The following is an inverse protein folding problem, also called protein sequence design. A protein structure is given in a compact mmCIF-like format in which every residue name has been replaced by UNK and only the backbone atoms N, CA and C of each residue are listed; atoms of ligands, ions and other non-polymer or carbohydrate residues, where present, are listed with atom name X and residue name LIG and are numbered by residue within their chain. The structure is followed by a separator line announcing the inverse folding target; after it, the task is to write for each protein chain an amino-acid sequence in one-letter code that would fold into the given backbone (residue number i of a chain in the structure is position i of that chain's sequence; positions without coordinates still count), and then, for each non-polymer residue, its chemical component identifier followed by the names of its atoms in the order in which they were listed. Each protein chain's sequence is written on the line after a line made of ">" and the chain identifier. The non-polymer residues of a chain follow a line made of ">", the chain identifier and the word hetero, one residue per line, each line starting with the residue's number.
data_IF_094414820238
#
_entry.id   IF_094414820238
#
_cell.length_a   1.000
_cell.length_b   1.000
_cell.length_c   1.000
_cell.angle_alpha   90.00
_cell.angle_beta   90.00
_cell.angle_gamma   90.00
#
_symmetry.space_group_name_H-M   'P 1'
#
loop_
_entity.id
_entity.type
_entity.pdbx_description
1 polymer ?
#
# COMPACT_ATOMS: atom_id res chain seq x y z
N UNK A 1 -57.93 -5.39 -10.86
CA UNK A 1 -58.38 -6.71 -9.05
C UNK A 1 -57.37 -7.83 -9.16
N UNK A 2 -56.44 -7.38 -7.68
CA UNK A 2 -55.02 -7.81 -7.92
C UNK A 2 -54.72 -9.56 -8.15
N UNK A 3 -53.33 -9.17 -8.66
CA UNK A 3 -52.67 -10.59 -8.82
C UNK A 3 -51.28 -10.48 -7.46
N UNK A 4 -51.74 -9.76 -6.70
CA UNK A 4 -50.51 -9.18 -5.44
C UNK A 4 -50.50 -10.55 -4.23
N UNK A 5 -51.33 -11.33 -3.82
CA UNK A 5 -51.91 -12.05 -2.68
C UNK A 5 -50.33 -13.05 -2.51
N UNK A 6 -50.42 -13.86 -3.69
CA UNK A 6 -49.33 -15.17 -3.38
C UNK A 6 -48.06 -15.10 -3.05
N UNK A 7 -47.48 -14.18 -2.89
CA UNK A 7 -46.45 -14.09 -2.85
C UNK A 7 -46.12 -13.03 -1.66
N UNK A 8 -46.86 -11.99 -0.95
CA UNK A 8 -46.38 -11.58 0.14
C UNK A 8 -47.51 -13.08 1.24
N UNK A 9 -48.14 -13.34 0.89
CA UNK A 9 -48.25 -14.67 2.02
C UNK A 9 -47.47 -15.46 2.39
N UNK A 10 -46.56 -16.06 0.93
CA UNK A 10 -45.59 -16.61 1.25
C UNK A 10 -44.04 -16.17 2.45
N UNK A 11 -43.70 -14.82 2.37
CA UNK A 11 -43.22 -14.07 3.02
C UNK A 11 -43.66 -13.88 4.67
N UNK A 12 -44.75 -13.79 4.15
CA UNK A 12 -45.38 -13.63 5.77
C UNK A 12 -45.30 -15.22 6.81
N UNK A 13 -45.62 -15.98 6.43
CA UNK A 13 -45.80 -17.53 6.62
C UNK A 13 -43.84 -17.83 6.94
N UNK A 14 -43.46 -17.24 6.10
CA UNK A 14 -42.22 -17.93 6.95
C UNK A 14 -41.30 -16.31 7.66
N UNK A 15 -41.81 -15.26 7.87
CA UNK A 15 -41.61 -14.81 9.22
C UNK A 15 -41.97 -15.17 10.22
N UNK A 16 -43.62 -15.76 10.06
CA UNK A 16 -43.98 -16.46 11.36
C UNK A 16 -42.92 -17.47 11.79
N UNK A 17 -41.95 -18.11 11.38
CA UNK A 17 -41.43 -19.22 11.67
C UNK A 17 -40.05 -18.85 12.64
N UNK A 18 -39.97 -17.51 12.51
CA UNK A 18 -38.48 -16.99 13.12
C UNK A 18 -38.85 -17.13 14.79
N UNK A 19 -37.98 -17.77 15.40
CA UNK A 19 -38.51 -18.10 17.16
C UNK A 19 -38.55 -16.11 17.71
N UNK A 20 -39.25 -16.15 18.57
CA UNK A 20 -39.51 -14.95 19.03
C UNK A 20 -38.37 -14.40 19.96
N UNK A 21 -37.40 -13.29 19.79
CA UNK A 21 -36.73 -13.11 20.52
C UNK A 21 -36.76 -11.94 21.69
N UNK A 22 -37.29 -12.46 22.65
CA UNK A 22 -37.71 -11.61 23.89
C UNK A 22 -36.22 -11.39 24.41
N UNK A 23 -36.03 -9.93 24.00
CA UNK A 23 -35.04 -9.09 24.57
C UNK A 23 -35.09 -9.23 26.53
N UNK A 24 -34.39 -9.81 26.91
CA UNK A 24 -34.60 -9.91 28.72
C UNK A 24 -34.31 -8.68 29.00
N UNK A 25 -33.38 -7.87 28.23
CA UNK A 25 -33.56 -6.50 28.74
C UNK A 25 -34.43 -5.39 29.07
N UNK A 26 -34.86 -5.29 30.47
CA UNK A 26 -36.04 -3.92 31.09
C UNK A 26 -35.70 -2.82 30.26
N UNK A 27 -36.90 -2.31 30.04
CA UNK A 27 -36.75 -0.33 29.21
C UNK A 27 -35.71 -0.22 30.32
N UNK A 28 -35.93 0.06 31.37
CA UNK A 28 -35.68 0.78 32.22
C UNK A 28 -33.66 0.53 32.48
N UNK A 29 -33.10 -0.73 32.34
CA UNK A 29 -31.67 -0.79 32.25
C UNK A 29 -31.56 0.07 30.90
N UNK A 30 -31.74 0.04 29.75
CA UNK A 30 -31.49 0.57 28.47
C UNK A 30 -31.51 1.38 29.00
N UNK A 31 -32.35 2.72 29.57
CA UNK A 31 -32.46 3.98 30.19
C UNK A 31 -31.26 4.82 31.01
N UNK A 32 -30.86 3.76 31.73
CA UNK A 32 -29.94 4.23 32.56
C UNK A 32 -28.86 3.89 31.63
N UNK A 33 -28.43 3.40 31.02
CA UNK A 33 -26.99 2.77 30.31
C UNK A 33 -27.04 4.42 29.38
N UNK A 34 -28.22 4.55 28.52
CA UNK A 34 -28.39 6.08 28.24
C UNK A 34 -27.67 6.76 28.41
N UNK A 35 -28.25 7.46 29.60
CA UNK A 35 -28.26 8.37 30.59
C UNK A 35 -27.09 8.72 31.24
N UNK A 36 -26.15 7.39 30.86
CA UNK A 36 -24.87 7.72 31.68
C UNK A 36 -23.59 7.84 30.38
N UNK A 37 -23.97 7.89 29.43
CA UNK A 37 -23.26 8.67 28.10
C UNK A 37 -23.72 10.01 27.92
N UNK A 38 -24.59 10.52 28.26
CA UNK A 38 -24.86 11.79 28.11
C UNK A 38 -24.98 12.74 29.14
N UNK A 39 -24.27 13.06 30.09
CA UNK A 39 -23.47 13.97 31.42
C UNK A 39 -21.92 14.34 31.06
N UNK A 40 -21.47 15.13 30.43
CA UNK A 40 -20.20 15.21 30.89
C UNK A 40 -19.90 16.61 32.17
N UNK A 41 -19.88 16.08 32.80
CA UNK A 41 -18.59 16.68 34.12
C UNK A 41 -18.92 15.95 35.49
N UNK A 42 -17.80 15.36 36.09
CA UNK A 42 -17.37 15.28 37.11
C UNK A 42 -16.10 14.89 37.47
N UNK A 43 -15.09 16.04 37.55
CA UNK A 43 -13.46 15.69 37.32
C UNK A 43 -13.88 15.10 39.38
N UNK A 44 -13.50 13.68 38.95
CA UNK A 44 -12.85 13.49 40.60
C UNK A 44 -11.57 12.56 40.36
N UNK A 45 -10.60 13.31 41.34
CA UNK A 45 -9.31 13.26 41.36
C UNK A 45 -9.03 11.91 42.19
N UNK A 46 -8.45 10.90 41.49
CA UNK A 46 -7.93 9.77 41.89
C UNK A 46 -6.69 9.06 42.26
N UNK A 47 -6.16 9.22 43.74
CA UNK A 47 -4.83 8.95 43.93
C UNK A 47 -4.27 7.88 42.97
N UNK A 48 -3.26 7.57 42.75
CA UNK A 48 -2.36 6.73 42.72
C UNK A 48 -2.14 5.55 43.66
N UNK A 49 -2.97 4.14 43.28
CA UNK A 49 -2.58 3.22 43.58
C UNK A 49 -1.75 2.25 42.83
N UNK A 50 -0.29 1.60 43.09
CA UNK A 50 0.27 1.14 42.52
C UNK A 50 -0.38 -0.67 42.71
N UNK A 51 -0.82 -1.20 42.10
CA UNK A 51 -1.12 -2.87 41.87
C UNK A 51 -0.32 -3.63 41.08
N UNK A 52 1.00 -4.16 41.88
CA UNK A 52 1.44 -5.23 40.96
C UNK A 52 0.65 -6.51 41.34
N UNK A 53 0.50 -6.76 40.24
CA UNK A 53 0.40 -8.90 39.78
C UNK A 53 0.83 -8.97 38.26
N UNK A 54 1.90 -9.74 38.13
CA UNK A 54 2.24 -10.54 37.29
C UNK A 54 2.46 -11.70 37.28
N UNK A 55 1.63 -12.84 37.20
CA UNK A 55 1.73 -14.35 37.55
C UNK A 55 0.83 -14.98 37.19
N UNK A 56 -1.05 -14.62 36.48
CA UNK A 56 -1.76 -15.83 36.58
C UNK A 56 -2.64 -15.44 35.06
N UNK A 57 -2.09 -14.48 34.04
CA UNK A 57 -2.52 -13.97 33.13
C UNK A 57 -1.46 -15.08 31.98
N UNK A 58 -0.33 -15.14 32.24
CA UNK A 58 0.38 -16.09 31.43
C UNK A 58 -0.06 -17.65 31.69
N UNK A 59 -0.69 -17.94 32.43
CA UNK A 59 -0.75 -19.31 31.93
C UNK A 59 -1.78 -19.85 31.51
N UNK A 60 -2.86 -18.65 31.34
CA UNK A 60 -4.33 -18.93 30.98
C UNK A 60 -3.88 -18.61 29.15
N UNK A 61 -2.83 -18.19 28.89
CA UNK A 61 -3.02 -17.89 27.23
C UNK A 61 -1.98 -18.83 26.79
N UNK A 62 -1.29 -19.28 27.40
CA UNK A 62 -0.21 -20.93 27.05
C UNK A 62 -1.21 -21.91 27.01
N UNK A 63 -2.22 -22.18 28.02
CA UNK A 63 -3.24 -22.90 27.74
C UNK A 63 -4.12 -23.22 26.30
N UNK A 64 -4.78 -21.66 26.09
CA UNK A 64 -5.58 -21.63 24.50
C UNK A 64 -4.51 -22.27 23.19
N UNK A 65 -2.99 -21.28 23.35
CA UNK A 65 -2.35 -21.89 22.64
C UNK A 65 -2.05 -23.39 22.77
N UNK A 66 -1.78 -23.92 23.24
CA UNK A 66 -1.90 -25.39 23.40
C UNK A 66 -2.86 -26.20 22.58
N UNK A 67 -4.22 -25.73 23.13
CA UNK A 67 -5.22 -26.27 22.49
C UNK A 67 -5.80 -26.19 20.83
N UNK A 68 -5.18 -24.71 20.79
CA UNK A 68 -5.36 -24.49 19.17
C UNK A 68 -3.68 -25.43 18.16
N UNK A 69 -2.61 -25.30 18.66
CA UNK A 69 -1.58 -25.88 18.19
C UNK A 69 -1.83 -27.70 18.22
N UNK A 70 -2.72 -28.17 18.96
CA UNK A 70 -2.67 -29.70 19.14
C UNK A 70 -3.50 -30.31 17.76
N UNK A 71 -3.96 -29.16 17.25
CA UNK A 71 -4.37 -29.75 15.78
C UNK A 71 -4.12 -29.64 14.28
N UNK A 72 -3.07 -28.83 14.29
CA UNK A 72 -1.93 -28.79 13.60
C UNK A 72 -0.80 -29.63 13.82
N UNK A 73 -0.41 -30.39 14.78
CA UNK A 73 0.81 -31.13 14.65
C UNK A 73 0.40 -32.70 14.79
N UNK A 74 -0.95 -33.18 14.94
CA UNK A 74 -0.99 -34.55 14.51
C UNK A 74 -1.92 -34.46 13.86
N UNK A 75 -2.32 -35.00 12.47
CA UNK A 75 -2.85 -35.00 11.73
C UNK A 75 -3.57 -36.84 11.64
N UNK A 76 -5.14 -37.21 12.14
CA UNK A 76 -4.91 -38.59 12.23
C UNK A 76 -5.38 -39.37 11.21
N UNK A 77 -3.97 -39.54 10.57
CA UNK A 77 -3.35 -40.21 8.97
C UNK A 77 -2.52 -41.31 9.34
N UNK A 78 -2.48 -42.47 10.26
CA UNK A 78 -1.10 -43.28 9.96
C UNK A 78 -1.84 -44.76 10.58
N UNK A 79 -2.60 -44.92 10.09
CA UNK A 79 -3.63 -46.40 10.53
C UNK A 79 -3.72 -46.94 8.77
N UNK A 80 -2.83 -47.12 7.82
CA UNK A 80 -3.20 -48.05 6.69
C UNK A 80 -2.05 -47.11 6.16
N UNK A 81 -0.76 -48.65 5.62
CA UNK A 81 0.17 -48.96 4.86
C UNK A 81 1.06 -49.63 5.40
N UNK A 82 0.79 -50.90 5.59
CA UNK A 82 2.23 -51.94 5.69
C UNK A 82 1.97 -52.78 4.11
N UNK A 83 2.91 -53.21 3.75
CA UNK A 83 3.03 -53.98 2.06
C UNK A 83 3.35 -52.60 1.26
N UNK A 84 4.54 -52.65 0.34
CA UNK A 84 5.27 -54.09 -0.22
C UNK A 84 6.62 -53.52 -0.21
N UNK A 85 7.37 -54.33 0.07
CA UNK A 85 8.62 -54.41 -0.47
C UNK A 85 9.17 -55.09 -1.27
N UNK A 86 9.74 -54.34 -2.20
CA UNK A 86 10.67 -55.29 -3.41
C UNK A 86 11.81 -54.80 -4.07
N UNK A 87 13.00 -54.54 -2.98
CA UNK A 87 13.97 -55.01 -4.29
C UNK A 87 14.23 -54.23 -5.77
N UNK A 88 15.48 -53.70 -5.96
CA UNK A 88 16.92 -54.36 -6.06
C UNK A 88 17.42 -53.60 -6.62
N UNK A 89 18.81 -52.55 -6.16
CA UNK A 89 20.29 -52.27 -6.90
C UNK A 89 20.37 -52.30 -8.06
N UNK A 90 21.65 -52.32 -8.76
CA UNK A 90 22.66 -52.54 -9.58
C UNK A 90 23.67 -51.12 -9.91
N UNK A 91 24.84 -50.40 -9.79
CA UNK A 91 26.33 -50.68 -10.00
C UNK A 91 26.59 -49.52 -11.32
N UNK A 92 26.89 -48.47 -10.71
CA UNK A 92 28.12 -48.03 -10.57
C UNK A 92 29.50 -48.55 -11.63
N UNK A 93 29.80 -47.66 -12.24
CA UNK A 93 31.50 -47.42 -12.77
C UNK A 93 31.36 -46.73 -13.84
N UNK A 94 32.44 -45.43 -14.02
CA UNK A 94 33.58 -45.42 -14.47
C UNK A 94 34.00 -44.20 -14.49
N UNK A 95 35.54 -44.45 -13.33
CA UNK A 95 36.69 -43.38 -12.74
C UNK A 95 37.63 -43.21 -13.84
N UNK A 96 37.97 -42.02 -14.17
CA UNK A 96 39.42 -41.53 -14.06
C UNK A 96 40.41 -40.55 -14.91
N UNK A 97 40.96 -39.46 -13.73
CA UNK A 97 42.14 -39.19 -14.30
C UNK A 97 42.81 -38.11 -15.53
N UNK A 98 42.99 -36.58 -15.44
CA UNK A 98 44.24 -36.68 -14.43
C UNK A 98 44.67 -34.70 -15.03
N UNK A 99 44.69 -34.04 -13.77
CA UNK A 99 45.82 -33.39 -13.11
C UNK A 99 46.90 -32.41 -13.43
N UNK A 100 46.96 -31.25 -12.73
CA UNK A 100 48.35 -30.39 -12.79
C UNK A 100 47.92 -29.11 -13.48
N UNK A 101 48.01 -27.89 -12.74
CA UNK A 101 48.89 -27.50 -11.98
C UNK A 101 49.19 -26.16 -11.58
N UNK A 102 49.59 -25.82 -10.42
CA UNK A 102 50.17 -24.38 -9.77
C UNK A 102 49.96 -23.00 -10.31
N UNK A 103 49.68 -22.21 -9.20
CA UNK A 103 49.93 -21.44 -8.14
C UNK A 103 50.20 -19.96 -8.21
N UNK A 104 49.99 -19.85 -6.62
CA UNK A 104 50.48 -18.50 -6.73
C UNK A 104 50.45 -17.70 -6.80
N UNK A 105 50.55 -15.69 -6.65
CA UNK A 105 50.64 -15.15 -5.13
C UNK A 105 50.41 -13.79 -4.75
N UNK A 106 50.03 -13.55 -3.31
CA UNK A 106 49.66 -12.61 -2.91
C UNK A 106 50.63 -11.77 -2.92
N UNK A 107 50.08 -10.13 -2.53
CA UNK A 107 50.68 -8.52 -2.08
C UNK A 107 51.30 -7.72 -2.71
N UNK A 108 51.17 -6.65 -2.33
CA UNK A 108 50.89 -6.09 -0.94
C UNK A 108 50.39 -4.26 -1.30
N UNK A 109 49.51 -3.77 -0.16
CA UNK A 109 48.93 -2.74 -0.15
C UNK A 109 49.95 -1.29 0.40
N UNK A 110 49.67 -0.76 -0.63
CA UNK A 110 49.16 0.98 0.08
C UNK A 110 49.34 2.39 -0.59
N UNK A 111 48.40 2.93 -0.36
CA UNK A 111 48.25 4.75 -0.27
C UNK A 111 48.40 5.55 -1.31
N UNK A 112 47.71 6.26 -1.97
CA UNK A 112 47.08 7.76 -1.64
C UNK A 112 46.08 7.75 -2.69
N UNK A 113 44.55 7.67 -1.68
CA UNK A 113 43.53 7.88 -2.14
C UNK A 113 42.93 9.00 -1.33
N UNK A 114 42.91 10.44 -2.26
CA UNK A 114 42.18 11.37 -1.65
C UNK A 114 40.70 11.28 -2.90
N UNK A 115 39.61 11.02 -1.99
CA UNK A 115 38.43 11.02 -2.58
C UNK A 115 37.90 12.00 -3.14
N UNK A 116 37.69 12.16 -4.14
CA UNK A 116 36.43 13.02 -4.60
C UNK A 116 35.15 12.52 -4.98
N UNK A 117 34.33 12.45 -4.15
CA UNK A 117 32.58 11.73 -4.32
C UNK A 117 32.70 12.46 -5.32
N UNK A 118 32.21 11.68 -6.61
CA UNK A 118 31.26 11.58 -7.48
C UNK A 118 30.32 10.98 -7.36
N UNK A 119 29.38 11.29 -6.69
CA UNK A 119 27.92 10.13 -6.86
C UNK A 119 27.52 9.99 -8.12
N UNK A 120 27.89 8.45 -8.84
CA UNK A 120 27.47 8.03 -9.81
C UNK A 120 25.60 7.62 -9.90
N UNK A 121 24.85 8.78 -10.14
CA UNK A 121 23.23 8.61 -9.95
C UNK A 121 23.39 6.92 -10.66
N UNK A 122 22.66 6.37 -9.73
CA UNK A 122 22.11 4.93 -10.33
C UNK A 122 21.21 4.60 -11.57
N UNK A 123 21.95 4.66 -12.48
CA UNK A 123 20.95 4.81 -13.73
C UNK A 123 20.51 3.21 -13.80
N UNK A 124 19.39 3.09 -13.32
CA UNK A 124 18.57 2.47 -14.56
C UNK A 124 18.69 2.37 -15.98
N UNK A 125 19.81 1.86 -16.48
CA UNK A 125 20.35 1.55 -17.60
C UNK A 125 18.83 0.94 -18.59
N UNK A 126 17.82 1.24 -18.72
CA UNK A 126 17.25 1.44 -20.00
C UNK A 126 15.76 2.53 -19.51
N UNK A 127 15.17 2.82 -20.99
CA UNK A 127 14.53 3.73 -20.91
C UNK A 127 14.57 5.64 -20.77
N UNK A 128 14.26 6.35 -21.61
CA UNK A 128 14.42 7.61 -21.47
C UNK A 128 13.55 8.37 -20.63
N UNK A 129 12.56 7.79 -20.22
CA UNK A 129 11.20 8.55 -19.48
C UNK A 129 10.92 7.98 -17.81
N UNK A 130 12.16 7.57 -17.66
CA UNK A 130 12.28 7.00 -15.66
C UNK A 130 13.34 7.30 -15.03
N UNK A 131 13.63 8.51 -14.64
CA UNK A 131 14.51 9.26 -13.99
C UNK A 131 14.58 8.51 -12.58
N UNK A 132 15.78 7.98 -12.66
CA UNK A 132 16.01 7.20 -10.99
C UNK A 132 15.51 7.83 -9.83
N UNK A 133 15.14 6.99 -8.53
CA UNK A 133 14.54 6.41 -8.03
C UNK A 133 12.79 6.33 -8.34
N UNK A 134 12.36 5.72 -7.37
CA UNK A 134 10.71 5.56 -6.96
C UNK A 134 9.82 6.95 -6.73
N UNK A 135 10.95 8.02 -6.31
CA UNK A 135 10.29 8.93 -5.50
C UNK A 135 11.27 10.09 -5.70
N UNK A 136 10.29 11.44 -5.42
CA UNK A 136 11.06 12.34 -5.77
C UNK A 136 10.87 13.16 -4.33
N UNK A 137 12.34 13.45 -3.62
CA UNK A 137 12.54 14.11 -2.64
C UNK A 137 12.61 16.00 -2.70
N UNK A 138 12.64 16.64 -1.46
CA UNK A 138 12.66 18.12 -1.62
C UNK A 138 14.12 18.52 -2.17
N UNK A 139 15.16 17.66 -1.97
CA UNK A 139 16.53 18.38 -2.26
C UNK A 139 16.66 18.11 -3.92
N UNK A 140 15.49 17.31 -4.59
CA UNK A 140 15.85 16.99 -5.88
C UNK A 140 15.81 18.10 -6.58
N UNK A 141 16.40 18.45 -7.92
CA UNK A 141 16.22 19.07 -8.97
C UNK A 141 14.53 19.05 -9.48
N UNK A 142 13.85 17.84 -9.51
CA UNK A 142 12.63 17.51 -9.86
C UNK A 142 11.79 18.19 -8.81
N UNK A 143 11.81 18.76 -7.86
CA UNK A 143 10.96 19.10 -6.90
C UNK A 143 10.63 20.19 -7.09
N UNK A 144 11.09 21.46 -7.41
CA UNK A 144 11.14 22.75 -7.83
C UNK A 144 10.29 22.59 -9.23
N UNK A 145 10.28 21.74 -10.24
CA UNK A 145 9.52 21.76 -11.14
C UNK A 145 8.02 20.99 -10.95
N UNK A 146 7.34 22.26 -11.96
CA UNK A 146 5.48 21.66 -11.53
C UNK A 146 5.39 20.00 -11.75
N UNK A 147 4.75 19.45 -10.98
CA UNK A 147 4.56 17.88 -10.53
C UNK A 147 3.04 17.67 -10.71
N UNK A 148 2.36 17.08 -12.04
CA UNK A 148 0.91 16.65 -12.28
C UNK A 148 1.25 14.86 -11.78
N UNK A 149 0.05 14.48 -11.08
CA UNK A 149 -0.40 13.11 -10.58
C UNK A 149 -1.31 12.92 -11.75
N UNK A 150 -0.44 11.73 -12.14
CA UNK A 150 -1.62 10.63 -13.72
C UNK A 150 -2.05 9.49 -12.52
N UNK A 151 -3.14 8.70 -13.27
CA UNK A 151 -3.11 7.42 -12.78
C UNK A 151 -3.23 6.39 -13.91
N UNK A 152 -2.21 5.81 -13.49
CA UNK A 152 -2.62 4.70 -15.10
C UNK A 152 -2.79 3.05 -14.32
N UNK A 153 -3.53 1.94 -15.19
CA UNK A 153 -3.72 0.79 -14.92
C UNK A 153 -2.84 -0.03 -14.98
N UNK A 154 -2.43 -1.31 -14.16
CA UNK A 154 -1.70 -2.58 -14.41
C UNK A 154 -2.99 -2.84 -15.66
N UNK A 155 -2.37 -3.60 -16.91
CA UNK A 155 -2.97 -4.27 -17.84
C UNK A 155 -3.38 -5.73 -17.27
N UNK A 156 -3.10 -6.55 -16.15
CA UNK A 156 -3.41 -7.08 -16.06
C UNK A 156 -4.13 -7.37 -14.91
N UNK A 157 -4.05 -6.89 -13.69
CA UNK A 157 -5.19 -6.46 -12.45
C UNK A 157 -5.48 -5.48 -11.37
N UNK A 158 -5.78 -5.01 -12.53
CA UNK A 158 -6.79 -3.64 -12.53
C UNK A 158 -6.66 -2.78 -11.38
N UNK A 159 -5.28 -2.52 -10.91
CA UNK A 159 -5.08 -1.95 -9.28
C UNK A 159 -3.98 -0.15 -10.36
N UNK A 160 -4.75 1.26 -9.51
CA UNK A 160 -4.42 2.21 -9.57
C UNK A 160 -2.75 2.44 -9.30
N UNK A 161 -2.66 3.10 -10.48
CA UNK A 161 -0.60 3.44 -10.35
C UNK A 161 -0.69 5.04 -10.44
N UNK A 162 -0.21 5.36 -9.75
CA UNK A 162 -0.33 6.74 -9.54
C UNK A 162 1.12 7.13 -10.44
N UNK A 163 1.33 8.08 -11.36
CA UNK A 163 2.56 8.70 -11.36
C UNK A 163 2.74 9.96 -11.42
N UNK A 164 3.79 10.46 -11.37
CA UNK A 164 3.68 11.99 -11.41
C UNK A 164 4.69 12.62 -12.58
N UNK A 165 3.96 13.28 -13.50
CA UNK A 165 4.14 13.94 -14.55
C UNK A 165 5.05 14.64 -14.22
N UNK A 166 6.13 15.19 -15.08
CA UNK A 166 7.30 16.33 -14.27
C UNK A 166 7.18 17.00 -15.77
N UNK A 167 5.96 18.25 -15.62
CA UNK A 167 6.11 19.01 -16.23
C UNK A 167 6.56 20.36 -16.18
N UNK A 168 7.22 21.00 -17.37
CA UNK A 168 7.66 22.46 -17.01
C UNK A 168 6.57 23.48 -17.67
N UNK A 169 5.21 22.85 -18.23
CA UNK A 169 4.88 24.18 -18.46
C UNK A 169 2.87 23.53 -18.80
N UNK A 170 1.98 24.10 -17.65
CA UNK A 170 0.66 23.69 -17.57
C UNK A 170 -0.50 23.96 -16.53
N UNK A 171 -1.38 24.19 -16.73
CA UNK A 171 -2.20 24.03 -15.65
C UNK A 171 -3.18 22.58 -15.34
N UNK A 172 -3.02 21.63 -14.51
CA UNK A 172 -2.96 20.06 -14.31
C UNK A 172 -4.45 19.81 -15.07
N UNK A 173 -5.43 20.54 -14.84
CA UNK A 173 -6.53 20.59 -15.80
C UNK A 173 -6.46 20.49 -17.65
N UNK A 174 -6.04 21.47 -17.94
CA UNK A 174 -5.00 21.21 -19.71
C UNK A 174 -4.42 20.45 -19.69
N UNK A 175 -3.44 19.95 -19.19
CA UNK A 175 -3.01 19.07 -18.62
C UNK A 175 -3.63 17.50 -19.18
N UNK A 176 -4.73 17.43 -18.31
CA UNK A 176 -5.63 16.31 -18.53
C UNK A 176 -6.68 16.44 -20.06
N UNK A 177 -6.92 17.39 -20.25
CA UNK A 177 -7.86 17.45 -21.47
C UNK A 177 -6.93 17.27 -22.89
N UNK A 178 -5.56 18.10 -23.14
CA UNK A 178 -4.88 18.24 -23.87
C UNK A 178 -3.86 17.48 -24.33
N UNK A 179 -3.08 16.99 -22.86
CA UNK A 179 -1.76 16.45 -23.06
C UNK A 179 -1.99 14.92 -22.93
N UNK A 180 -3.03 14.35 -22.13
CA UNK A 180 -2.50 12.75 -21.05
C UNK A 180 -3.01 11.74 -22.21
N UNK A 181 -3.79 12.42 -23.47
CA UNK A 181 -4.14 11.51 -24.32
C UNK A 181 -2.96 11.06 -25.33
N UNK A 182 -1.82 12.16 -25.39
CA UNK A 182 -0.91 11.39 -25.79
C UNK A 182 0.47 10.75 -25.17
N UNK A 183 0.33 10.77 -23.51
CA UNK A 183 0.76 9.68 -22.91
C UNK A 183 0.60 8.41 -22.93
N UNK A 184 2.01 7.74 -23.50
CA UNK A 184 1.88 6.70 -24.03
C UNK A 184 2.21 5.52 -22.66
N UNK A 185 1.02 4.82 -21.69
CA UNK A 185 1.08 4.12 -20.74
C UNK A 185 1.78 2.71 -21.28
N UNK A 186 1.78 2.38 -22.59
CA UNK A 186 1.95 0.89 -22.90
C UNK A 186 3.34 0.21 -22.82
N UNK A 187 4.15 2.27 -23.38
CA UNK A 187 6.02 1.53 -22.98
C UNK A 187 6.07 1.19 -21.53
N UNK A 188 5.06 1.41 -20.47
CA UNK A 188 5.54 1.31 -19.18
C UNK A 188 5.16 0.02 -19.04
N UNK A 189 4.12 -0.83 -19.77
CA UNK A 189 3.36 -1.80 -19.52
C UNK A 189 1.83 -1.26 -18.38
N UNK A 190 1.35 0.24 -18.51
CA UNK A 190 0.20 0.46 -18.39
C UNK A 190 -0.67 0.63 -19.66
N UNK A 191 -1.99 1.39 -18.60
CA UNK A 191 -2.83 1.75 -19.62
C UNK A 191 -3.53 2.81 -19.64
N UNK A 192 -4.19 4.15 -19.86
CA UNK A 192 -4.20 5.04 -19.71
C UNK A 192 -5.84 4.86 -19.71
N UNK A 193 -6.78 4.04 -20.11
CA UNK A 193 -8.02 3.62 -20.70
C UNK A 193 -9.16 4.19 -19.14
N UNK A 194 -8.16 4.25 -18.24
CA UNK A 194 -8.95 5.44 -17.22
C UNK A 194 -9.45 6.35 -16.91
N UNK A 195 -8.96 7.28 -18.31
CA UNK A 195 -9.20 8.23 -18.29
C UNK A 195 -9.98 9.04 -19.48
N UNK A 196 -10.35 7.95 -20.22
CA UNK A 196 -11.60 8.71 -21.10
C UNK A 196 -12.80 9.16 -20.96
N UNK A 197 -13.00 9.85 -19.29
CA UNK A 197 -14.08 10.00 -18.49
C UNK A 197 -14.81 11.05 -19.62
N UNK A 198 -14.17 12.10 -20.09
CA UNK A 198 -14.60 13.11 -20.49
C UNK A 198 -13.85 14.87 -20.12
N UNK A 199 -14.63 15.78 -19.86
CA UNK A 199 -13.69 16.76 -20.22
C UNK A 199 -13.55 17.88 -18.41
N UNK A 200 -12.55 18.24 -18.17
CA UNK A 200 -12.16 18.79 -17.12
C UNK A 200 -12.91 19.90 -17.35
N UNK A 201 -12.85 20.96 -16.68
CA UNK A 201 -12.86 22.35 -16.36
C UNK A 201 -12.63 23.02 -14.88
N UNK A 202 -11.74 24.12 -14.62
CA UNK A 202 -11.46 24.30 -13.75
C UNK A 202 -12.20 25.89 -13.23
N UNK A 203 -13.12 25.83 -12.01
CA UNK A 203 -13.69 27.20 -11.45
C UNK A 203 -12.62 27.29 -10.11
N UNK A 204 -12.87 28.50 -9.22
CA UNK A 204 -12.08 29.41 -8.46
C UNK A 204 -11.69 28.71 -7.63
N UNK A 205 -12.73 27.55 -7.03
CA UNK A 205 -12.02 26.53 -6.16
C UNK A 205 -12.39 24.76 -6.34
N UNK A 206 -12.71 24.75 -7.08
CA UNK A 206 -13.84 23.28 -7.48
C UNK A 206 -13.05 23.08 -9.15
N UNK A 207 -13.16 21.72 -9.51
CA UNK A 207 -12.96 21.08 -10.72
C UNK A 207 -14.61 20.62 -11.37
N UNK A 208 -14.80 20.72 -12.29
CA UNK A 208 -16.03 20.18 -12.88
C UNK A 208 -15.43 19.42 -13.98
N UNK A 209 -16.32 17.81 -13.29
CA UNK A 209 -15.87 16.29 -14.51
C UNK A 209 -17.35 16.53 -15.92
N UNK A 210 -17.32 17.25 -16.54
CA UNK A 210 -18.30 17.15 -17.72
C UNK A 210 -18.08 15.81 -18.44
N UNK A 211 -18.88 14.70 -18.24
CA UNK A 211 -18.98 13.01 -18.74
C UNK A 211 -19.41 12.98 -20.27
N UNK A 212 -18.94 12.20 -20.94
CA UNK A 212 -19.51 11.86 -22.24
C UNK A 212 -20.39 10.58 -21.99
N UNK A 213 -21.52 10.63 -21.96
CA UNK A 213 -22.52 9.26 -20.72
C UNK A 213 -22.41 8.26 -22.17
N UNK A 214 -21.89 8.78 -23.56
CA UNK A 214 -21.62 7.50 -24.54
C UNK A 214 -20.57 6.59 -24.62
N UNK A 215 -19.65 7.45 -23.74
CA UNK A 215 -18.02 6.71 -23.75
C UNK A 215 -17.91 6.12 -22.46
N UNK A 216 -18.50 6.43 -21.59
CA UNK A 216 -18.00 5.84 -20.11
C UNK A 216 -19.25 5.23 -19.42
N UNK A 217 -18.82 3.48 -18.99
CA UNK A 217 -19.70 2.66 -18.11
C UNK A 217 -19.00 2.73 -16.72
N UNK A 218 -19.20 3.02 -15.83
CA UNK A 218 -18.99 2.34 -14.59
C UNK A 218 -19.96 1.01 -14.42
N UNK A 219 -19.91 0.19 -14.56
CA UNK A 219 -20.85 -1.22 -14.15
C UNK A 219 -20.95 -1.89 -13.12
N UNK A 220 -19.56 -1.84 -12.60
CA UNK A 220 -19.03 -2.57 -11.59
C UNK A 220 -18.65 -1.65 -10.35
N UNK A 221 -18.53 -2.49 -8.83
CA UNK A 221 -17.81 -1.76 -8.07
C UNK A 221 -16.54 -1.78 -8.42
N UNK A 222 -15.68 -2.46 -8.71
CA UNK A 222 -14.54 -2.45 -9.02
C UNK A 222 -14.00 -1.06 -10.04
N UNK A 223 -15.05 -0.95 -11.23
CA UNK A 223 -14.86 0.18 -11.49
C UNK A 223 -15.29 1.35 -10.84
N UNK A 224 -16.05 1.57 -10.34
CA UNK A 224 -16.73 2.60 -9.33
C UNK A 224 -15.40 3.24 -8.29
N UNK A 225 -14.72 2.27 -7.42
CA UNK A 225 -13.47 1.77 -6.61
C UNK A 225 -12.46 2.80 -7.18
N UNK A 226 -12.15 2.70 -8.73
CA UNK A 226 -11.32 2.96 -9.63
C UNK A 226 -11.49 4.53 -9.80
N UNK A 227 -12.89 4.48 -10.40
CA UNK A 227 -13.04 5.70 -10.68
C UNK A 227 -12.45 6.94 -9.67
N UNK A 228 -12.97 7.09 -8.32
CA UNK A 228 -13.34 7.14 -6.66
C UNK A 228 -11.42 7.74 -6.76
N UNK A 229 -10.75 6.39 -6.64
CA UNK A 229 -9.62 6.61 -6.75
C UNK A 229 -8.58 7.34 -7.52
N UNK A 230 -8.83 7.53 -8.50
CA UNK A 230 -8.51 8.57 -9.98
C UNK A 230 -8.50 10.02 -9.54
N UNK A 231 -9.95 10.14 -9.36
CA UNK A 231 -10.30 11.66 -8.52
C UNK A 231 -9.92 11.91 -7.84
N UNK A 232 -9.39 11.13 -6.78
CA UNK A 232 -8.59 11.49 -5.86
C UNK A 232 -7.52 11.88 -5.65
N UNK A 233 -6.54 10.86 -6.66
CA UNK A 233 -5.03 11.10 -6.41
C UNK A 233 -4.96 12.23 -7.60
N UNK A 234 -5.61 12.60 -8.80
CA UNK A 234 -5.30 13.46 -9.22
C UNK A 234 -5.98 15.21 -8.50
N UNK A 235 -6.23 15.13 -8.21
CA UNK A 235 -7.38 15.97 -7.94
C UNK A 235 -7.34 16.83 -6.24
N UNK A 236 -7.11 15.81 -5.24
CA UNK A 236 -7.23 16.24 -3.68
C UNK A 236 -5.93 16.88 -3.37
N UNK A 237 -4.99 17.37 -3.75
CA UNK A 237 -4.10 18.13 -3.02
C UNK A 237 -4.24 19.89 -3.26
N UNK A 238 -5.19 19.69 -4.20
CA UNK A 238 -5.52 21.26 -4.79
C UNK A 238 -6.91 21.62 -4.76
N UNK A 239 -8.03 20.34 -4.54
CA UNK A 239 -9.47 20.45 -4.39
C UNK A 239 -10.08 19.87 -3.61
N UNK A 240 -10.75 19.90 -2.84
CA UNK A 240 -12.03 19.02 -1.68
C UNK A 240 -13.17 18.48 -2.72
N UNK A 241 -13.01 18.83 -3.74
CA UNK A 241 -14.16 17.63 -4.75
C UNK A 241 -13.99 18.49 -6.22
N UNK A 242 -14.76 17.22 -6.66
CA UNK A 242 -15.18 17.29 -7.94
C UNK A 242 -16.75 17.88 -8.12
N UNK A 243 -17.34 18.54 -8.77
CA UNK A 243 -18.45 18.68 -9.72
C UNK A 243 -18.79 17.72 -10.37
N UNK A 244 -19.53 17.18 -10.85
CA UNK A 244 -20.14 15.95 -12.24
C UNK A 244 -21.15 16.34 -12.85
N UNK A 245 -21.40 16.04 -13.95
CA UNK A 245 -22.26 16.69 -14.81
C UNK A 245 -22.19 15.96 -15.98
N UNK A 246 -23.38 15.69 -16.86
CA UNK A 246 -23.69 15.25 -18.25
C UNK A 246 -23.71 15.93 -19.14
N UNK A 247 -23.04 15.84 -20.41
CA UNK A 247 -22.83 17.10 -21.68
C UNK A 247 -23.31 18.12 -21.45
N UNK A 248 -24.84 17.98 -20.86
CA UNK A 248 -26.02 19.38 -21.21
C UNK A 248 -26.06 19.97 -19.91
N UNK A 249 -25.21 19.67 -18.66
CA UNK A 249 -25.19 20.37 -17.45
C UNK A 249 -26.09 19.77 -16.49
N UNK A 250 -26.45 18.71 -16.90
CA UNK A 250 -27.68 17.65 -16.15
C UNK A 250 -26.82 16.80 -15.20
N UNK A 251 -27.41 16.37 -13.60
CA UNK A 251 -27.15 15.51 -13.04
C UNK A 251 -27.13 13.59 -13.80
N UNK A 252 -26.21 12.89 -13.44
CA UNK A 252 -25.77 11.51 -14.30
C UNK A 252 -25.70 10.73 -13.34
N UNK A 253 -26.31 9.78 -13.86
CA UNK A 253 -26.27 7.91 -13.32
C UNK A 253 -24.87 7.12 -13.49
N UNK A 254 -24.24 7.11 -12.31
CA UNK A 254 -22.85 6.65 -12.85
C UNK A 254 -22.91 5.07 -12.06
N UNK A 255 -23.78 4.35 -12.61
CA UNK A 255 -23.78 3.15 -11.87
C UNK A 255 -24.17 2.48 -10.54
N UNK A 256 -22.98 2.19 -9.72
CA UNK A 256 -23.23 1.56 -8.60
C UNK A 256 -23.39 2.87 -7.31
N UNK A 257 -23.06 3.98 -8.14
CA UNK A 257 -22.95 5.01 -7.01
C UNK A 257 -24.31 5.89 -7.62
N UNK A 258 -24.97 5.59 -8.27
CA UNK A 258 -26.18 6.34 -8.67
C UNK A 258 -26.32 7.22 -9.39
N UNK A 259 -27.25 8.49 -9.24
CA UNK A 259 -27.49 9.88 -9.64
C UNK A 259 -26.53 10.72 -8.59
N UNK A 260 -25.30 11.30 -9.05
CA UNK A 260 -23.96 11.88 -8.19
C UNK A 260 -24.12 13.27 -9.25
N UNK A 261 -23.88 14.56 -8.64
CA UNK A 261 -23.54 15.64 -8.85
C UNK A 261 -22.52 16.05 -8.21
N UNK A 262 -21.56 15.37 -7.35
CA UNK A 262 -20.49 15.61 -6.86
C UNK A 262 -19.99 14.71 -6.42
N UNK A 263 -18.40 14.70 -6.13
CA UNK A 263 -17.73 13.67 -5.10
C UNK A 263 -16.70 14.73 -4.23
N UNK A 264 -16.67 14.48 -3.21
CA UNK A 264 -16.00 14.73 -2.04
C UNK A 264 -14.28 13.85 -2.19
N UNK A 265 -13.79 15.02 -2.09
CA UNK A 265 -12.07 14.13 -2.46
C UNK A 265 -11.31 14.18 -0.83
N UNK A 266 -12.00 13.40 -0.08
CA UNK A 266 -11.34 13.06 1.11
C UNK A 266 -9.99 12.86 0.77
N UNK A 267 -8.92 13.18 1.79
CA UNK A 267 -7.86 13.33 1.84
C UNK A 267 -7.13 11.96 1.69
N UNK A 268 -6.21 11.41 0.95
CA UNK A 268 -5.48 10.06 0.98
C UNK A 268 -4.75 9.84 2.08
N UNK A 269 -5.21 9.10 3.09
CA UNK A 269 -4.04 8.81 4.02
C UNK A 269 -3.88 7.97 4.98
N UNK A 270 -2.82 7.84 6.10
CA UNK A 270 -2.93 6.39 6.42
C UNK A 270 -2.62 5.27 5.23
N UNK A 271 -1.75 5.41 4.44
CA UNK A 271 -1.34 4.14 3.40
C UNK A 271 -0.25 3.16 3.59
N UNK A 272 -0.12 2.16 3.67
CA UNK A 272 0.78 1.34 3.26
C UNK A 272 1.32 1.76 1.68
N UNK A 273 2.76 2.19 1.22
CA UNK A 273 2.86 1.99 0.10
C UNK A 273 3.75 0.68 0.04
N UNK A 274 3.63 0.08 -1.51
CA UNK A 274 4.28 -1.11 -1.80
C UNK A 274 4.74 -1.26 -3.35
N UNK A 275 4.85 -2.06 -4.12
CA UNK A 275 5.46 -2.00 -5.30
C UNK A 275 4.81 -3.26 -6.22
N UNK A 276 4.07 -2.28 -7.31
CA UNK A 276 3.86 -3.34 -8.47
C UNK A 276 5.07 -3.79 -9.70
N UNK A 277 4.84 -4.60 -10.33
CA UNK A 277 5.76 -5.16 -11.14
C UNK A 277 5.15 -5.25 -12.69
N UNK A 278 5.02 -4.24 -13.61
CA UNK A 278 4.41 -4.48 -15.27
C UNK A 278 4.73 -5.59 -15.36
N UNK A 279 3.71 -6.05 -16.65
CA UNK A 279 3.96 -7.01 -17.36
C UNK A 279 5.53 -6.67 -18.66
N UNK A 280 6.00 -5.17 -19.01
CA UNK A 280 7.14 -4.88 -19.56
C UNK A 280 8.45 -4.17 -18.45
N UNK A 281 8.29 -5.01 -17.25
CA UNK A 281 9.37 -5.41 -16.63
C UNK A 281 9.51 -4.46 -15.28
N UNK A 282 8.95 -2.83 -15.60
CA UNK A 282 9.01 -1.58 -14.92
C UNK A 282 8.57 -1.77 -13.59
N UNK A 283 8.83 -1.19 -12.22
CA UNK A 283 8.46 -1.55 -10.88
C UNK A 283 8.05 0.20 -10.49
N UNK A 284 6.60 0.31 -9.89
CA UNK A 284 6.09 1.25 -9.59
C UNK A 284 6.01 0.92 -8.30
N UNK A 285 5.94 2.22 -7.58
CA UNK A 285 5.56 2.18 -6.03
C UNK A 285 3.67 2.26 -6.31
N UNK A 286 3.05 2.03 -4.86
CA UNK A 286 1.61 2.20 -5.36
C UNK A 286 0.81 2.62 -4.00
N UNK A 287 -0.02 3.20 -3.13
CA UNK A 287 -0.51 3.37 -2.18
C UNK A 287 -1.55 1.88 -2.23
N UNK A 288 -1.74 1.44 -1.19
CA UNK A 288 -2.54 0.34 -0.20
C UNK A 288 -3.15 1.21 0.89
N UNK A 289 -4.70 1.76 0.88
CA UNK A 289 -5.57 1.98 1.44
C UNK A 289 -6.28 0.94 2.37
N UNK A 290 -6.41 -0.18 2.64
CA UNK A 290 -6.96 -1.00 3.09
C UNK A 290 -5.79 -2.60 3.36
N UNK A 291 -5.95 -2.86 4.70
CA UNK A 291 -5.55 -4.20 5.04
C UNK A 291 -6.00 -5.50 3.94
N UNK A 292 -5.27 -6.41 4.34
CA UNK A 292 -5.95 -8.03 3.46
C UNK A 292 -7.39 -8.31 3.95
N UNK A 293 -7.60 -7.85 5.53
CA UNK A 293 -9.13 -7.97 5.69
C UNK A 293 -10.20 -6.78 5.15
N UNK A 294 -9.73 -5.62 4.54
CA UNK A 294 -10.61 -4.29 4.11
C UNK A 294 -10.47 -3.55 4.88
N UNK A 295 -10.00 -3.60 6.31
CA UNK A 295 -10.06 -2.18 7.18
C UNK A 295 -8.93 -1.41 6.71
N UNK A 296 -9.10 0.04 6.70
CA UNK A 296 -8.23 0.70 6.67
C UNK A 296 -6.97 1.10 7.82
N UNK A 297 -5.83 1.18 7.61
CA UNK A 297 -4.94 2.10 8.55
C UNK A 297 -5.22 2.51 9.42
N UNK A 298 -5.22 2.33 10.82
CA UNK A 298 -5.09 3.35 12.42
C UNK A 298 -3.98 3.72 12.14
N UNK A 299 -3.19 3.09 12.57
CA UNK A 299 -1.21 3.36 12.66
C UNK A 299 -0.31 2.91 11.85
N UNK A 300 0.59 3.74 12.23
CA UNK A 300 1.86 3.48 11.09
C UNK A 300 2.40 2.07 11.07
N UNK A 301 2.29 1.44 12.31
CA UNK A 301 3.00 0.38 13.07
C UNK A 301 1.97 -1.10 12.02
N UNK A 302 0.56 -0.92 12.06
CA UNK A 302 0.20 -1.27 11.15
C UNK A 302 0.33 -1.18 9.67
N UNK A 303 0.54 -0.44 9.07
CA UNK A 303 1.17 -0.33 7.56
C UNK A 303 1.88 -0.77 7.29
N UNK A 304 3.18 -0.64 7.97
CA UNK A 304 4.29 -1.48 8.54
C UNK A 304 4.52 -3.11 8.16
N UNK A 305 3.86 -3.44 9.01
CA UNK A 305 3.17 -5.04 8.82
C UNK A 305 3.13 -5.06 7.74
N UNK A 306 1.72 -4.37 7.62
CA UNK A 306 0.83 -4.83 5.97
C UNK A 306 1.97 -4.56 4.76
N UNK A 307 3.16 -4.01 4.46
CA UNK A 307 4.09 -3.39 4.00
C UNK A 307 5.19 -5.40 3.88
N UNK A 308 4.99 -5.71 4.50
CA UNK A 308 5.87 -6.98 4.88
C UNK A 308 4.70 -8.38 3.82
N UNK A 309 3.41 -7.73 3.69
CA UNK A 309 2.76 -9.12 3.18
C UNK A 309 2.46 -8.68 1.44
N UNK A 310 2.36 -9.56 0.98
CA UNK A 310 2.39 -9.46 -0.54
C UNK A 310 0.93 -9.45 -0.81
N UNK A 311 0.27 -8.75 -2.09
CA UNK A 311 -1.29 -8.99 -2.31
C UNK A 311 -1.16 -9.60 -4.15
N UNK A 312 -0.99 -10.97 -3.73
CA UNK A 312 -0.65 -12.28 -4.89
C UNK A 312 -1.93 -11.23 -6.06
N UNK A 313 -2.81 -11.33 -5.80
CA UNK A 313 -3.89 -10.79 -6.90
C UNK A 313 -3.98 -10.03 -7.64
N UNK A 314 -3.43 -8.94 -7.02
CA UNK A 314 -3.04 -7.37 -7.91
C UNK A 314 -1.14 -7.37 -8.42
N UNK A 315 -0.68 -8.41 -8.32
CA UNK A 315 0.45 -8.12 -8.47
C UNK A 315 1.51 -7.68 -7.43
N UNK A 316 1.37 -7.53 -6.23
CA UNK A 316 1.90 -5.97 -5.33
C UNK A 316 2.83 -6.87 -4.51
N UNK A 317 4.18 -6.69 -4.64
CA UNK A 317 5.12 -7.49 -4.00
C UNK A 317 5.14 -6.59 -2.87
N UNK A 318 5.84 -7.16 -1.73
CA UNK A 318 6.39 -6.40 -0.10
C UNK A 318 7.21 -5.46 -0.79
N UNK A 319 7.08 -4.62 0.46
CA UNK A 319 7.94 -3.48 0.34
C UNK A 319 9.12 -3.95 1.21
N UNK A 320 8.70 -4.32 2.39
CA UNK A 320 9.59 -4.68 3.64
C UNK A 320 9.97 -5.89 3.36
N UNK A 321 11.15 -6.33 3.24
CA UNK A 321 11.40 -8.30 2.75
C UNK A 321 10.69 -8.95 4.41
N UNK A 322 10.03 -10.39 3.87
CA UNK A 322 9.61 -11.31 4.65
C UNK A 322 10.71 -11.51 6.02
N UNK A 323 10.30 -12.05 7.02
CA UNK A 323 11.37 -12.28 8.03
C UNK A 323 11.99 -10.97 8.92
N UNK A 324 12.13 -9.67 8.09
CA UNK A 324 12.67 -8.66 8.78
C UNK A 324 12.14 -8.02 9.96
N UNK A 325 12.59 -7.85 11.05
CA UNK A 325 11.98 -7.07 12.46
C UNK A 325 12.77 -5.99 12.45
N UNK A 326 11.81 -4.86 13.10
CA UNK A 326 12.44 -3.76 13.15
C UNK A 326 11.57 -3.55 14.82
N UNK A 327 12.18 -2.07 15.79
CA UNK A 327 11.73 -1.64 16.50
C UNK A 327 11.26 -0.55 16.32
N UNK A 328 10.17 0.31 16.18
CA UNK A 328 9.38 1.24 15.96
C UNK A 328 9.38 2.49 17.63
N UNK A 329 10.06 3.47 17.34
CA UNK A 329 9.81 4.69 18.49
C UNK A 329 9.32 5.80 17.83
N UNK A 330 7.91 5.95 18.67
CA UNK A 330 7.18 7.62 18.36
C UNK A 330 7.10 8.31 19.44
N UNK A 331 8.00 8.57 20.26
CA UNK A 331 8.47 9.21 21.31
C UNK A 331 8.35 10.52 21.34
N UNK A 332 9.05 11.00 20.07
CA UNK A 332 9.50 12.00 19.13
C UNK A 332 8.35 12.97 18.58
N UNK A 333 7.63 13.73 18.88
CA UNK A 333 6.52 14.42 17.78
C UNK A 333 6.88 14.28 16.36
N UNK A 334 6.16 14.21 15.64
CA UNK A 334 6.50 14.19 14.21
C UNK A 334 7.71 13.50 13.25
N UNK A 335 7.76 12.44 14.33
CA UNK A 335 9.52 11.42 14.10
C UNK A 335 8.95 10.27 14.04
N UNK A 336 9.22 9.43 13.11
CA UNK A 336 9.21 8.20 13.07
C UNK A 336 10.60 7.11 13.37
N UNK A 337 10.99 6.71 14.25
CA UNK A 337 12.54 5.91 14.27
C UNK A 337 12.14 4.44 14.25
N UNK A 338 12.59 3.91 13.62
CA UNK A 338 13.28 2.59 12.80
C UNK A 338 14.44 2.08 13.06
N UNK A 339 14.41 0.72 13.69
CA UNK A 339 15.67 0.11 14.07
C UNK A 339 15.55 -0.91 13.53
N UNK A 340 15.61 -1.39 12.57
CA UNK A 340 16.17 -2.47 11.88
C UNK A 340 16.75 -3.89 12.83
N UNK A 341 16.63 -4.92 12.65
CA UNK A 341 17.58 -6.03 13.23
C UNK A 341 18.77 -6.66 11.98
N UNK A 342 19.59 -7.10 12.44
CA UNK A 342 20.54 -8.07 11.17
C UNK A 342 19.70 -8.82 10.47
N UNK A 343 19.47 -8.70 9.09
CA UNK A 343 19.02 -9.68 8.33
C UNK A 343 19.90 -9.49 6.64
N UNK A 344 19.75 -10.53 6.30
CA UNK A 344 20.21 -11.17 5.05
C UNK A 344 19.59 -10.23 3.63
N UNK A 345 18.48 -9.83 3.85
CA UNK A 345 18.51 -8.86 2.70
C UNK A 345 18.48 -7.85 2.85
N UNK A 346 18.79 -7.12 3.94
CA UNK A 346 19.25 -5.54 4.40
C UNK A 346 20.59 -5.59 4.32
N UNK A 347 21.10 -4.31 3.39
CA UNK A 347 22.60 -3.73 3.29
C UNK A 347 22.35 -2.61 1.97
N UNK A 348 23.39 -2.01 1.55
CA UNK A 348 23.76 -1.24 0.31
C UNK A 348 23.54 -2.10 -0.70
N UNK A 349 22.20 -2.03 -1.21
CA UNK A 349 21.10 -2.57 -2.11
C UNK A 349 20.08 -1.87 -2.74
N UNK A 350 19.49 -2.24 -3.99
CA UNK A 350 18.46 -1.51 -4.33
C UNK A 350 17.23 -2.25 -3.24
N UNK A 351 17.10 -3.34 -2.85
CA UNK A 351 15.27 -3.95 -2.50
C UNK A 351 16.00 -3.14 -0.99
N UNK A 352 16.74 -2.94 -0.47
CA UNK A 352 16.97 -1.61 0.98
C UNK A 352 16.87 -0.82 0.54
N UNK A 353 17.49 0.27 -0.44
CA UNK A 353 16.46 1.53 -1.04
C UNK A 353 15.19 1.50 -1.52
N UNK A 354 14.03 0.68 -1.86
CA UNK A 354 13.27 0.89 -2.54
C UNK A 354 12.38 0.72 -1.22
N UNK A 355 12.98 -0.50 -0.08
CA UNK A 355 12.10 -0.26 1.19
C UNK A 355 12.03 0.96 1.69
N UNK A 356 13.35 1.82 1.66
CA UNK A 356 13.27 2.50 2.24
C UNK A 356 12.55 4.05 2.02
N UNK A 357 12.26 3.84 0.60
CA UNK A 357 11.64 5.07 0.00
C UNK A 357 10.08 4.81 0.22
N UNK A 358 9.94 3.45 0.20
CA UNK A 358 8.26 3.31 0.48
C UNK A 358 8.05 3.59 2.19
N UNK A 359 8.21 3.01 3.26
CA UNK A 359 8.84 3.72 4.28
C UNK A 359 8.58 5.13 4.50
N UNK A 360 9.29 5.84 4.34
CA UNK A 360 9.31 6.98 3.85
C UNK A 360 7.81 7.76 3.66
N UNK A 361 7.13 7.21 2.47
CA UNK A 361 5.88 7.88 2.04
C UNK A 361 4.70 7.10 2.51
N UNK A 362 5.18 6.25 3.18
CA UNK A 362 4.68 5.11 4.51
C UNK A 362 3.99 6.82 5.24
N UNK A 363 4.90 6.69 5.99
CA UNK A 363 5.17 7.69 7.07
C UNK A 363 4.81 9.51 6.72
N UNK A 364 4.67 9.92 5.53
CA UNK A 364 4.29 10.88 5.09
C UNK A 364 2.81 10.87 5.05
N UNK A 365 2.04 9.88 4.22
CA UNK A 365 0.83 9.43 4.41
C UNK A 365 0.08 9.62 5.63
N UNK A 366 0.98 9.27 7.23
CA UNK A 366 0.59 9.19 8.47
C UNK A 366 0.97 10.85 9.18
N UNK A 367 0.95 11.75 8.10
CA UNK A 367 1.61 13.39 8.63
C UNK A 367 2.71 13.21 9.76
N UNK A 368 3.70 12.17 9.64
CA UNK A 368 4.80 12.28 10.44
C UNK A 368 5.61 13.86 8.78
N UNK A 369 6.61 14.40 9.33
CA UNK A 369 8.06 15.25 9.09
C UNK A 369 9.41 14.80 8.74
N UNK A 370 9.29 13.22 9.03
CA UNK A 370 10.96 12.72 9.20
C UNK A 370 10.84 11.72 9.39
N UNK A 371 11.35 10.60 8.81
CA UNK A 371 12.10 9.43 9.79
C UNK A 371 13.70 9.05 9.67
N UNK A 372 13.98 8.26 10.66
CA UNK A 372 15.30 7.88 10.79
C UNK A 372 15.34 6.69 11.24
N UNK A 373 16.64 5.80 10.16
CA UNK A 373 16.67 4.71 9.96
C UNK A 373 17.85 4.12 10.15
N UNK A 374 17.72 3.34 11.29
CA UNK A 374 19.15 3.04 11.93
C UNK A 374 18.97 0.98 11.56
N UNK A 375 20.30 0.13 11.40
CA UNK A 375 20.55 -0.96 11.19
C UNK A 375 21.57 -1.56 12.51
N UNK A 376 20.81 -2.83 13.18
CA UNK A 376 21.90 -3.47 14.07
C UNK A 376 22.70 -4.44 13.26
N UNK A 377 24.10 -4.46 13.90
CA UNK A 377 24.82 -5.47 13.38
C UNK A 377 25.54 -5.47 12.22
N UNK A 378 25.35 -4.60 11.12
CA UNK A 378 26.00 -4.18 9.85
C UNK A 378 26.25 -2.96 9.69
N UNK A 379 27.71 -3.11 9.37
CA UNK A 379 28.75 -1.99 9.59
C UNK A 379 28.43 -1.17 7.98
N UNK A 380 27.43 0.06 8.17
CA UNK A 380 26.96 0.53 6.84
C UNK A 380 27.02 1.91 7.30
N UNK A 381 27.04 2.87 6.48
CA UNK A 381 26.45 4.09 7.15
C UNK A 381 25.07 5.09 5.98
N UNK A 382 25.32 4.17 5.20
CA UNK A 382 24.36 4.72 4.15
C UNK A 382 23.68 3.54 3.69
N UNK A 383 22.26 3.79 2.77
CA UNK A 383 21.78 2.86 1.62
C UNK A 383 21.16 3.85 0.45
N UNK A 384 22.05 3.72 -0.60
CA UNK A 384 21.64 4.38 -1.73
C UNK A 384 22.25 5.68 -2.17
N UNK A 385 21.24 6.39 -1.40
CA UNK A 385 20.87 8.20 -1.28
C UNK A 385 20.76 8.42 0.17
N UNK A 386 20.37 7.32 1.07
CA UNK A 386 19.76 7.92 2.67
C UNK A 386 21.03 7.58 3.16
N UNK A 387 21.30 8.32 3.91
CA UNK A 387 22.40 8.43 5.32
C UNK A 387 21.92 7.52 6.50
N UNK A 388 22.46 6.74 7.38
CA UNK A 388 21.43 5.94 8.32
C UNK A 388 21.61 7.17 8.99
N UNK A 389 21.06 6.48 10.53
CA UNK A 389 20.93 7.22 11.66
C UNK A 389 20.95 8.92 11.82
N UNK A 390 20.44 9.28 10.43
CA UNK A 390 19.87 11.27 10.32
C UNK A 390 18.54 10.98 10.02
N UNK A 391 17.85 12.30 10.50
CA UNK A 391 16.49 12.17 9.35
C UNK A 391 16.81 12.46 8.14
N UNK A 392 15.83 11.99 7.91
CA UNK A 392 15.70 12.08 6.55
C UNK A 392 14.00 12.85 6.28
N UNK A 393 14.51 13.10 4.86
CA UNK A 393 13.65 13.98 4.23
C UNK A 393 12.13 12.96 3.62
N UNK A 394 11.13 13.20 3.87
CA UNK A 394 9.67 12.55 3.29
C UNK A 394 9.36 12.87 1.68
N UNK A 395 9.86 12.24 0.79
CA UNK A 395 9.37 12.41 -0.61
C UNK A 395 7.82 13.16 -1.15
N UNK A 396 8.20 14.02 -2.14
CA UNK A 396 7.28 14.89 -2.51
C UNK A 396 6.31 14.42 -3.10
N UNK A 397 6.76 13.02 -4.19
CA UNK A 397 5.78 12.64 -5.32
C UNK A 397 6.70 11.16 -5.25
N UNK A 398 5.91 10.53 -5.96
CA UNK A 398 5.99 8.86 -6.72
C UNK A 398 6.14 8.75 -7.70
N UNK A 399 6.63 7.92 -8.55
CA UNK A 399 6.63 7.50 -9.63
C UNK A 399 7.11 7.91 -10.83
N UNK A 400 8.06 9.29 -10.46
CA UNK A 400 8.49 10.47 -11.94
C UNK A 400 8.21 9.83 -12.99
N UNK A 401 7.62 10.67 -13.91
CA UNK A 401 8.09 9.99 -15.72
C UNK A 401 7.82 11.19 -15.96
N UNK A 402 8.78 11.41 -17.56
CA UNK A 402 8.61 12.42 -18.17
C UNK A 402 8.49 12.63 -19.54
N UNK A 403 7.26 13.24 -20.38
CA UNK A 403 6.64 13.14 -21.65
C UNK A 403 8.15 13.24 -22.61
N UNK A 404 8.26 12.21 -23.40
CA UNK A 404 8.95 12.83 -24.50
C UNK A 404 7.95 13.93 -25.00
N UNK A 405 8.89 15.20 -25.82
CA UNK A 405 8.12 16.17 -26.29
C UNK A 405 8.82 15.75 -27.79
#
# INVERSE_FOLDING_TARGET
>A
MHKYDDQDQKIIDQLSDFPHVQSKLSKAAFYDEINSEMTPNHKKTMRKKKIFFPALLTAAVLAIVFVILKDQIFPPQMEQAMNDDVALETAENTRMTDDRSEEALEGVMLKDEIMTFNNPMYQTDDFSNVKGHHVIVPSDEAADLKQITVVAMDTSVMYPVPLTVIDQQGDSVNFYNEQLASFDFNQLGLTGETFDFGVFSQGDQSVTLTINSELVSIDSSAQATMFNQTLRYMFQDDYGRVFIEGANGEAIELGPFGTVDQFDLDRVQKLSYKYVRTSSGHKFMVPVETTLTGETFITIDEALVDMQEPVPDFNIEAAIPEGVTYTLDLSNEGEVKLTFDSHDGLGDNAETTDMFEAILMTAKSFDFNHVVISMEDIDINQVGPYLLDTALELPVAINPVTINQ
#
